data_IF_070772220436
#
_entry.id   IF_070772220436
#
_cell.length_a   1.000
_cell.length_b   1.000
_cell.length_c   1.000
_cell.angle_alpha   90.00
_cell.angle_beta   90.00
_cell.angle_gamma   90.00
#
_symmetry.space_group_name_H-M   'P 1'
#
loop_
_entity.id
_entity.type
_entity.pdbx_description
1 polymer ?
#
# COMPACT_ATOMS: atom_id res chain seq x y z
N UNK A 1 15.98 -14.85 12.84
CA UNK A 1 14.83 -14.70 12.34
C UNK A 1 14.41 -15.91 11.74
N UNK A 2 13.15 -16.13 11.55
CA UNK A 2 12.87 -17.36 10.76
C UNK A 2 11.95 -17.01 9.57
N UNK A 3 11.67 -17.49 8.25
CA UNK A 3 10.82 -16.96 7.50
C UNK A 3 8.91 -16.77 7.67
N UNK A 4 8.92 -17.79 8.92
CA UNK A 4 7.28 -17.69 9.54
C UNK A 4 7.12 -16.41 10.07
N UNK A 5 8.12 -15.75 10.98
CA UNK A 5 8.35 -14.61 11.04
C UNK A 5 7.38 -13.53 10.51
N UNK A 6 7.32 -13.79 8.92
CA UNK A 6 6.52 -12.17 8.10
C UNK A 6 5.77 -13.03 7.58
N UNK A 7 5.23 -13.89 8.00
CA UNK A 7 3.83 -14.88 7.60
C UNK A 7 2.42 -13.86 8.00
N UNK A 8 1.75 -13.85 7.01
CA UNK A 8 0.67 -13.39 7.45
C UNK A 8 -0.97 -14.00 6.61
N UNK A 9 -1.70 -14.02 6.97
CA UNK A 9 -3.07 -14.34 6.47
C UNK A 9 -3.56 -13.58 4.97
N UNK A 10 -3.43 -14.30 3.92
CA UNK A 10 -3.81 -13.42 2.68
C UNK A 10 -4.67 -14.13 1.55
N UNK A 11 -5.47 -13.67 1.62
CA UNK A 11 -7.16 -14.16 1.12
C UNK A 11 -6.68 -13.79 -1.15
N UNK A 12 -6.68 -15.53 -1.26
CA UNK A 12 -6.23 -15.12 -2.83
C UNK A 12 -7.23 -14.37 -3.20
N UNK A 13 -8.32 -14.13 -3.20
CA UNK A 13 -9.15 -13.13 -3.92
C UNK A 13 -8.68 -11.37 -3.55
N UNK A 14 -7.87 -11.38 -2.83
CA UNK A 14 -7.17 -9.63 -2.53
C UNK A 14 -6.22 -9.71 -3.19
N UNK A 15 -5.43 -10.95 -3.96
CA UNK A 15 -4.32 -10.80 -4.88
C UNK A 15 -4.61 -10.53 -5.97
N UNK A 16 -4.76 -9.04 -6.81
CA UNK A 16 -4.58 -8.76 -8.01
C UNK A 16 -4.08 -9.34 -9.72
N UNK A 17 -5.30 -9.33 -10.30
CA UNK A 17 -5.24 -10.38 -11.65
C UNK A 17 -4.53 -9.72 -12.52
N UNK A 18 -5.25 -8.43 -12.24
CA UNK A 18 -4.75 -7.27 -13.36
C UNK A 18 -4.71 -6.23 -13.24
N UNK A 19 -3.82 -5.08 -13.39
CA UNK A 19 -3.20 -3.95 -13.11
C UNK A 19 -4.99 -2.35 -12.91
N UNK A 20 -4.87 -1.91 -12.23
CA UNK A 20 -6.07 -1.01 -12.20
C UNK A 20 -6.34 -0.24 -13.37
N UNK A 21 -7.29 0.44 -13.76
CA UNK A 21 -7.07 1.56 -15.09
C UNK A 21 -8.34 2.60 -15.04
N UNK A 22 -7.95 3.67 -14.87
CA UNK A 22 -5.99 4.28 -15.24
C UNK A 22 -5.33 3.59 -13.64
N UNK A 23 -3.77 3.71 -14.32
CA UNK A 23 -3.31 3.31 -13.53
C UNK A 23 -2.95 3.74 -11.83
N UNK A 24 -2.71 4.99 -11.65
CA UNK A 24 -3.19 5.66 -10.68
C UNK A 24 -4.16 5.88 -9.72
N UNK A 25 -5.34 5.38 -10.22
CA UNK A 25 -6.65 5.02 -9.40
C UNK A 25 -6.35 3.61 -8.39
N UNK A 26 -5.42 3.17 -7.97
CA UNK A 26 -5.03 2.28 -7.10
C UNK A 26 -4.88 2.62 -5.54
N UNK A 27 -4.87 2.20 -4.73
CA UNK A 27 -4.97 2.30 -3.50
C UNK A 27 -3.61 2.43 -3.30
N UNK A 28 -3.33 3.56 -2.01
CA UNK A 28 -2.01 4.08 -1.16
C UNK A 28 -2.48 4.16 -0.15
N UNK A 29 -1.29 2.89 0.94
CA UNK A 29 -1.53 2.74 1.97
C UNK A 29 -0.17 3.82 2.67
N UNK A 30 -0.54 5.14 3.35
CA UNK A 30 0.61 5.65 4.07
C UNK A 30 0.88 4.96 5.45
N UNK A 31 2.26 4.64 5.76
CA UNK A 31 2.76 4.37 6.95
C UNK A 31 3.70 5.74 7.37
N UNK A 32 3.06 6.21 8.46
CA UNK A 32 4.12 7.17 9.31
C UNK A 32 5.36 6.25 10.26
N UNK A 33 6.47 6.06 9.67
CA UNK A 33 7.19 5.26 10.13
C UNK A 33 7.84 5.73 11.87
N UNK A 34 7.12 7.13 11.93
CA UNK A 34 7.92 7.36 13.74
C UNK A 34 6.61 7.24 14.56
N UNK A 35 5.48 7.19 14.13
CA UNK A 35 4.21 7.09 14.81
C UNK A 35 3.44 6.01 14.49
N UNK A 36 3.50 5.46 13.83
CA UNK A 36 2.83 4.35 13.33
C UNK A 36 1.31 4.62 12.61
N UNK A 37 1.16 5.72 12.75
CA UNK A 37 0.04 5.95 11.85
C UNK A 37 -0.49 5.95 10.22
N UNK A 38 -1.52 5.23 10.02
CA UNK A 38 -2.12 4.51 8.72
C UNK A 38 -3.18 5.42 8.42
N UNK A 39 -3.02 6.30 6.85
CA UNK A 39 -3.98 7.13 5.84
C UNK A 39 -4.17 6.21 5.06
N UNK A 40 -5.16 5.78 4.08
CA UNK A 40 -6.06 5.46 2.80
C UNK A 40 -5.96 6.37 1.90
N UNK A 41 -5.37 6.16 0.76
CA UNK A 41 -5.21 7.76 0.03
C UNK A 41 -5.36 6.78 -1.54
N UNK A 42 -5.33 7.53 -2.42
CA UNK A 42 -5.21 6.92 -3.80
C UNK A 42 -3.75 7.23 -4.71
N UNK A 43 -3.14 6.50 -5.28
CA UNK A 43 -1.71 6.68 -5.76
C UNK A 43 -1.71 8.02 -6.76
N UNK A 44 -2.96 8.61 -7.31
CA UNK A 44 -2.65 9.79 -8.03
C UNK A 44 -2.45 11.34 -6.66
N UNK A 45 -2.83 11.06 -5.38
CA UNK A 45 -2.35 12.07 -4.44
C UNK A 45 -0.87 11.84 -3.84
N UNK A 46 0.34 10.92 -4.74
CA UNK A 46 1.52 10.56 -4.64
C UNK A 46 2.33 11.71 -4.02
N UNK A 47 2.05 12.93 -5.05
CA UNK A 47 2.91 14.35 -5.42
C UNK A 47 2.66 15.43 -4.01
N UNK A 48 1.73 14.72 -3.31
CA UNK A 48 1.31 15.56 -1.90
C UNK A 48 2.40 15.06 -0.69
N UNK A 49 3.05 14.15 -0.72
CA UNK A 49 4.14 13.60 0.04
C UNK A 49 5.74 13.88 -0.29
N UNK A 50 5.88 14.02 -1.62
CA UNK A 50 7.45 14.35 -2.23
C UNK A 50 7.25 15.30 -2.06
N UNK A 51 9.23 16.08 -1.39
CA UNK A 51 9.62 16.93 -1.37
C UNK A 51 10.67 17.25 -3.36
N UNK A 52 10.76 18.27 -3.13
CA UNK A 52 12.27 18.45 -3.82
C UNK A 52 13.39 17.82 -3.41
#
# INVERSE_FOLDING_TARGET
MKTSDFSYDLPKELIAQTPAEPRDSSRLMVLNKKTGEIAHRHFYDIVDFLNP
#
